data_IF_162828034590
#
_entry.id   IF_162828034590
#
_cell.length_a   1.000
_cell.length_b   1.000
_cell.length_c   1.000
_cell.angle_alpha   90.00
_cell.angle_beta   90.00
_cell.angle_gamma   90.00
#
_symmetry.space_group_name_H-M   'P 1'
#
loop_
_entity.id
_entity.type
_entity.pdbx_description
1 polymer ?
#
# COMPACT_ATOMS: atom_id res chain seq x y z
N UNK A 1 58.08 -24.76 -20.56
CA UNK A 1 58.06 -24.80 -18.99
C UNK A 1 56.68 -24.15 -18.79
N UNK A 2 55.42 -24.89 -18.71
CA UNK A 2 54.90 -25.70 -17.38
C UNK A 2 54.83 -24.53 -16.37
N UNK A 3 53.58 -24.66 -15.67
CA UNK A 3 52.60 -25.06 -15.54
C UNK A 3 51.33 -25.02 -15.49
N UNK A 4 49.80 -25.41 -15.85
CA UNK A 4 48.80 -25.25 -15.06
C UNK A 4 48.34 -25.70 -14.03
N UNK A 5 47.93 -25.53 -13.18
CA UNK A 5 46.34 -25.72 -12.05
C UNK A 5 45.77 -25.00 -11.41
N UNK A 6 44.66 -24.77 -11.96
CA UNK A 6 43.65 -25.28 -11.55
C UNK A 6 42.97 -25.44 -10.49
N UNK A 7 42.54 -24.71 -9.61
CA UNK A 7 41.14 -24.70 -8.39
C UNK A 7 40.20 -24.00 -8.14
N UNK A 8 39.34 -24.53 -8.42
CA UNK A 8 37.92 -24.39 -7.39
C UNK A 8 37.30 -22.99 -7.73
N UNK A 9 36.26 -23.27 -9.06
CA UNK A 9 34.77 -23.11 -8.88
C UNK A 9 34.10 -23.30 -7.31
N UNK A 10 33.74 -21.69 -6.68
CA UNK A 10 32.96 -22.12 -5.76
C UNK A 10 31.62 -21.76 -6.29
N UNK A 11 30.98 -22.67 -6.95
CA UNK A 11 29.86 -22.65 -6.97
C UNK A 11 28.87 -22.13 -5.63
N UNK A 12 28.70 -20.91 -5.39
CA UNK A 12 27.82 -21.22 -4.24
C UNK A 12 26.22 -21.21 -4.60
N UNK A 13 25.89 -22.26 -4.66
CA UNK A 13 24.79 -23.01 -4.25
C UNK A 13 23.39 -22.11 -3.89
N UNK A 14 22.98 -20.94 -4.82
CA UNK A 14 21.93 -20.10 -4.40
C UNK A 14 20.94 -20.74 -3.80
N UNK A 15 20.21 -21.51 -2.87
CA UNK A 15 19.21 -21.88 -2.28
C UNK A 15 18.52 -20.88 -2.35
N UNK A 16 17.47 -20.95 -3.08
CA UNK A 16 16.25 -20.41 -3.46
C UNK A 16 15.15 -20.38 -2.53
N UNK A 17 15.38 -19.59 -1.22
CA UNK A 17 14.45 -19.36 -0.50
C UNK A 17 13.37 -19.40 -1.00
N UNK A 18 12.72 -20.61 -0.26
CA UNK A 18 10.97 -20.80 -1.08
C UNK A 18 10.38 -19.69 0.05
N UNK A 19 9.81 -18.58 -1.22
CA UNK A 19 9.38 -17.44 -0.78
C UNK A 19 7.72 -18.37 -0.40
N UNK A 20 6.96 -17.43 0.92
CA UNK A 20 6.28 -18.27 1.69
C UNK A 20 5.11 -17.61 0.25
N UNK A 21 4.11 -18.61 0.33
CA UNK A 21 3.51 -18.42 -0.69
C UNK A 21 1.60 -17.58 0.28
N UNK A 22 1.42 -16.49 -0.66
CA UNK A 22 0.52 -15.89 -0.12
C UNK A 22 -0.36 -16.28 1.00
N UNK A 23 -0.78 -17.92 0.89
CA UNK A 23 -1.49 -18.79 1.49
C UNK A 23 -0.92 -19.04 2.45
N UNK A 24 0.50 -19.21 3.11
CA UNK A 24 1.02 -19.71 4.16
C UNK A 24 1.48 -18.50 5.13
N UNK A 25 1.17 -17.42 4.48
CA UNK A 25 1.35 -15.82 4.81
C UNK A 25 0.55 -15.38 6.00
N UNK A 26 -1.14 -15.89 5.15
CA UNK A 26 -2.43 -15.73 6.15
C UNK A 26 -2.45 -16.76 6.60
N UNK A 27 -2.13 -18.15 6.55
CA UNK A 27 -2.31 -18.87 7.86
C UNK A 27 -1.55 -18.69 8.86
N UNK A 28 -0.51 -18.16 8.44
CA UNK A 28 0.44 -17.78 9.59
C UNK A 28 -0.79 -16.54 10.69
N UNK A 29 -0.90 -15.74 9.84
CA UNK A 29 -1.61 -14.38 10.27
C UNK A 29 -3.04 -15.07 11.17
N UNK A 30 -3.69 -16.04 10.45
CA UNK A 30 -5.18 -16.62 11.27
C UNK A 30 -4.80 -17.13 12.42
N UNK A 31 -3.26 -17.87 12.78
CA UNK A 31 -2.93 -18.54 13.70
C UNK A 31 -2.40 -17.77 14.91
N UNK A 32 -2.62 -16.40 14.38
CA UNK A 32 -1.67 -15.61 15.52
C UNK A 32 -2.76 -14.67 16.32
N UNK A 33 -4.15 -14.79 15.66
CA UNK A 33 -5.12 -13.99 15.74
C UNK A 33 -5.93 -13.53 17.16
N UNK A 34 -4.80 -12.73 18.40
CA UNK A 34 -5.03 -12.25 19.54
C UNK A 34 -4.80 -10.33 19.51
N UNK A 35 -5.58 -10.07 19.88
CA UNK A 35 -5.85 -8.59 19.61
C UNK A 35 -4.74 -7.59 20.55
N UNK A 36 -4.37 -6.35 19.70
CA UNK A 36 -3.47 -5.94 20.08
C UNK A 36 -3.82 -5.07 21.36
N UNK A 37 -3.58 -5.45 22.56
CA UNK A 37 -4.07 -5.15 23.57
C UNK A 37 -2.41 -4.70 24.44
N UNK A 38 -1.54 -4.11 24.76
CA UNK A 38 -0.38 -3.76 25.27
C UNK A 38 -0.62 -4.21 26.53
N UNK A 39 0.12 -5.51 27.48
CA UNK A 39 0.01 -6.03 28.19
C UNK A 39 1.62 -6.12 28.85
N UNK A 40 2.18 -5.18 29.99
CA UNK A 40 3.57 -4.85 30.45
C UNK A 40 3.16 -5.83 31.45
N UNK A 41 4.27 -6.53 31.14
CA UNK A 41 4.60 -7.82 32.53
C UNK A 41 6.08 -7.51 33.22
N UNK A 42 5.57 -6.59 34.31
CA UNK A 42 6.61 -6.47 35.07
C UNK A 42 6.80 -7.40 36.52
N UNK A 43 7.67 -8.46 36.97
CA UNK A 43 7.79 -8.85 37.76
C UNK A 43 6.90 -9.22 38.29
N UNK A 44 7.02 -10.53 39.27
CA UNK A 44 6.25 -11.15 40.37
C UNK A 44 6.45 -12.65 40.12
N UNK A 45 6.96 -13.70 40.81
CA UNK A 45 6.76 -15.32 41.34
C UNK A 45 5.10 -16.21 40.62
N UNK A 46 5.96 -16.67 39.76
CA UNK A 46 4.85 -17.84 39.97
C UNK A 46 4.95 -18.82 40.74
N UNK A 47 3.61 -18.84 41.87
CA UNK A 47 3.54 -20.47 42.49
C UNK A 47 1.74 -20.74 41.80
N UNK A 48 2.12 -22.01 41.41
CA UNK A 48 0.82 -22.73 40.85
C UNK A 48 -0.02 -22.83 41.95
N UNK A 49 -1.15 -22.21 41.99
CA UNK A 49 -2.28 -22.73 42.86
C UNK A 49 -3.72 -23.66 41.91
N UNK A 50 -3.16 -24.21 40.90
CA UNK A 50 -4.00 -25.32 39.99
C UNK A 50 -5.04 -25.71 41.19
N UNK A 51 -5.99 -25.11 41.66
CA UNK A 51 -7.16 -25.89 41.82
C UNK A 51 -8.26 -26.06 40.58
N UNK A 52 -8.55 -27.24 40.25
CA UNK A 52 -9.58 -27.48 39.32
C UNK A 52 -10.99 -26.68 39.56
N UNK A 53 -10.95 -25.33 38.75
CA UNK A 53 -12.35 -25.27 38.71
C UNK A 53 -12.95 -25.79 37.61
N UNK A 54 -14.11 -26.41 37.92
CA UNK A 54 -15.31 -26.97 37.17
C UNK A 54 -15.31 -25.76 36.40
N UNK A 55 -15.10 -25.80 34.85
CA UNK A 55 -15.94 -24.70 34.20
C UNK A 55 -17.02 -25.01 33.77
N UNK A 56 -18.21 -24.07 34.19
CA UNK A 56 -19.34 -23.81 33.64
C UNK A 56 -18.84 -23.14 32.24
N UNK A 57 -18.07 -23.98 31.60
CA UNK A 57 -17.97 -23.27 29.80
C UNK A 57 -19.15 -23.79 29.22
N UNK A 58 -20.31 -23.02 29.56
CA UNK A 58 -21.13 -23.06 28.64
C UNK A 58 -21.12 -22.69 27.41
N UNK A 59 -20.56 -23.43 27.09
CA UNK A 59 -19.97 -23.72 25.75
C UNK A 59 -20.33 -22.36 24.69
N UNK A 60 -19.08 -21.73 24.43
CA UNK A 60 -19.55 -20.29 23.61
C UNK A 60 -19.96 -20.86 22.25
N UNK A 61 -21.41 -21.30 21.80
CA UNK A 61 -21.13 -21.08 20.65
C UNK A 61 -20.86 -20.19 19.61
N UNK A 62 -19.98 -20.59 19.12
CA UNK A 62 -18.85 -19.80 17.62
C UNK A 62 -20.21 -19.69 16.96
N UNK A 63 -20.41 -18.38 16.54
CA UNK A 63 -21.44 -17.90 15.61
C UNK A 63 -21.01 -18.22 14.06
N UNK A 64 -19.50 -18.78 14.12
CA UNK A 64 -18.74 -19.11 12.89
C UNK A 64 -18.68 -20.65 13.15
N UNK A 65 -19.21 -21.44 13.72
CA UNK A 65 -19.36 -22.96 14.01
C UNK A 65 -19.31 -23.27 12.43
N UNK A 66 -20.38 -23.31 11.80
CA UNK A 66 -20.72 -23.72 10.22
C UNK A 66 -19.83 -23.21 9.29
N UNK A 67 -19.97 -24.12 8.38
CA UNK A 67 -19.34 -23.85 7.09
C UNK A 67 -20.07 -22.84 6.18
N UNK A 68 -20.79 -22.71 6.41
CA UNK A 68 -21.91 -21.84 5.66
C UNK A 68 -21.72 -20.36 6.68
N UNK A 69 -21.91 -20.38 7.70
CA UNK A 69 -21.43 -18.54 8.54
C UNK A 69 -20.35 -18.42 8.25
N UNK A 70 -19.07 -19.20 8.30
CA UNK A 70 -17.84 -18.79 7.93
C UNK A 70 -17.86 -18.15 6.48
N UNK A 71 -18.42 -18.78 5.29
CA UNK A 71 -18.43 -18.41 3.82
C UNK A 71 -19.10 -16.85 4.33
N UNK A 72 -20.58 -16.78 4.70
CA UNK A 72 -21.33 -15.56 4.95
C UNK A 72 -20.53 -14.23 5.66
N UNK A 73 -19.93 -14.71 6.67
CA UNK A 73 -18.87 -13.72 7.35
C UNK A 73 -17.61 -13.36 6.31
N UNK A 74 -16.99 -14.58 6.04
CA UNK A 74 -16.29 -13.75 4.80
C UNK A 74 -16.55 -12.87 4.02
N UNK A 75 -17.02 -13.36 3.23
CA UNK A 75 -18.33 -12.49 2.08
C UNK A 75 -18.79 -11.33 2.81
N UNK A 76 -18.92 -11.02 3.76
CA UNK A 76 -19.69 -9.57 4.29
C UNK A 76 -18.38 -8.85 4.77
N UNK A 77 -17.23 -9.37 5.08
CA UNK A 77 -15.76 -8.72 5.65
C UNK A 77 -15.14 -8.14 4.19
N UNK A 78 -14.99 -9.72 3.30
CA UNK A 78 -14.41 -9.09 2.35
C UNK A 78 -14.68 -8.68 0.90
N UNK A 79 -16.10 -8.15 1.08
CA UNK A 79 -16.46 -7.34 -0.24
C UNK A 79 -17.87 -6.50 0.24
N UNK A 80 -18.68 -5.77 -0.76
CA UNK A 80 -19.18 -4.97 -0.62
C UNK A 80 -20.89 -4.95 -0.32
N UNK A 81 -20.49 -6.68 0.12
CA UNK A 81 -22.02 -7.34 0.11
C UNK A 81 -21.73 -8.01 -0.97
N UNK A 82 -23.08 -8.91 -1.31
CA UNK A 82 -23.11 -10.03 -2.29
C UNK A 82 -24.66 -10.61 -2.22
N UNK A 83 -25.01 -10.83 -4.10
CA UNK A 83 -26.21 -11.39 -4.68
C UNK A 83 -26.29 -13.45 -3.91
N UNK A 84 -27.75 -12.91 -4.08
CA UNK A 84 -28.04 -14.54 -3.55
C UNK A 84 -27.39 -15.85 -4.75
N UNK A 85 -27.00 -15.64 -6.16
CA UNK A 85 -25.83 -16.06 -7.04
C UNK A 85 -24.53 -16.34 -6.55
N UNK A 86 -24.25 -14.88 -5.65
CA UNK A 86 -22.49 -15.42 -5.67
C UNK A 86 -22.24 -15.41 -4.34
N UNK A 87 -23.76 -15.99 -3.36
CA UNK A 87 -23.38 -16.89 -1.70
C UNK A 87 -23.89 -18.37 -2.51
N UNK A 88 -24.52 -18.46 -3.34
CA UNK A 88 -25.24 -20.09 -3.82
C UNK A 88 -23.46 -20.66 -4.40
N UNK A 89 -22.96 -19.88 -5.27
CA UNK A 89 -21.62 -19.88 -5.66
C UNK A 89 -20.44 -20.01 -4.62
N UNK A 90 -20.21 -19.29 -3.82
CA UNK A 90 -19.29 -19.50 -2.28
C UNK A 90 -19.58 -20.39 -1.24
N UNK A 91 -20.95 -20.78 -1.63
CA UNK A 91 -21.48 -22.01 -0.37
C UNK A 91 -21.19 -23.68 -1.41
N UNK A 92 -21.07 -23.32 -2.33
CA UNK A 92 -20.79 -24.69 -3.25
C UNK A 92 -19.42 -24.72 -3.44
N UNK A 93 -18.54 -23.53 -3.44
CA UNK A 93 -16.95 -23.66 -3.61
C UNK A 93 -16.10 -24.06 -2.23
N UNK A 94 -17.42 -23.63 -0.84
CA UNK A 94 -16.46 -23.82 0.27
C UNK A 94 -15.92 -22.66 0.85
N UNK A 95 -15.52 -22.48 2.07
CA UNK A 95 -14.89 -21.28 2.50
C UNK A 95 -13.34 -21.42 1.87
N UNK A 96 -12.72 -22.69 1.85
CA UNK A 96 -10.78 -22.93 1.40
C UNK A 96 -10.79 -21.80 0.11
N UNK A 97 -11.96 -22.15 -0.96
CA UNK A 97 -11.70 -21.89 -2.25
C UNK A 97 -12.51 -21.04 -2.36
N UNK A 98 -13.18 -20.25 -2.01
CA UNK A 98 -13.57 -18.94 -1.72
C UNK A 98 -12.67 -17.74 -1.65
N UNK A 99 -11.93 -18.18 -0.48
CA UNK A 99 -10.10 -18.05 0.00
C UNK A 99 -9.98 -17.38 -0.86
N UNK A 100 -9.47 -18.83 -1.98
CA UNK A 100 -8.33 -18.79 -2.97
C UNK A 100 -9.07 -18.02 -4.25
N UNK A 101 -10.23 -17.79 -4.36
CA UNK A 101 -10.50 -17.05 -5.62
C UNK A 101 -10.82 -16.10 -5.04
N UNK A 102 -11.23 -15.05 -3.89
CA UNK A 102 -11.06 -13.65 -3.59
C UNK A 102 -9.77 -13.23 -3.87
N UNK A 103 -8.45 -13.58 -3.11
CA UNK A 103 -7.29 -13.22 -3.35
C UNK A 103 -6.15 -13.22 -4.47
N UNK A 104 -6.68 -14.59 -5.38
CA UNK A 104 -6.33 -15.10 -6.22
C UNK A 104 -6.17 -14.24 -7.80
N UNK A 105 -7.72 -14.09 -7.78
CA UNK A 105 -8.29 -12.96 -9.13
C UNK A 105 -8.00 -12.01 -9.30
N UNK A 106 -6.77 -11.50 -10.48
CA UNK A 106 -6.42 -10.60 -10.42
C UNK A 106 -7.17 -9.34 -10.61
N UNK A 107 -7.13 -8.13 -9.62
CA UNK A 107 -8.16 -7.01 -9.82
C UNK A 107 -8.54 -6.79 -11.33
N UNK A 108 -9.97 -6.33 -11.55
CA UNK A 108 -10.49 -6.15 -12.73
C UNK A 108 -10.18 -4.63 -12.36
N UNK A 109 -9.87 -4.14 -13.69
CA UNK A 109 -10.17 -2.19 -14.05
C UNK A 109 -11.33 -1.96 -13.95
N UNK A 110 -11.04 -0.38 -13.36
CA UNK A 110 -12.48 0.21 -13.56
C UNK A 110 -12.60 0.49 -15.29
N UNK A 111 -13.87 1.37 -15.38
CA UNK A 111 -13.79 1.92 -17.20
C UNK A 111 -13.43 3.33 -16.71
N UNK A 112 -13.16 3.67 -17.43
CA UNK A 112 -12.12 4.70 -17.83
C UNK A 112 -13.07 6.30 -17.17
N UNK A 113 -12.65 6.87 -16.60
CA UNK A 113 -12.93 8.17 -16.31
C UNK A 113 -13.23 9.16 -17.41
N UNK A 114 -13.51 8.99 -18.44
CA UNK A 114 -13.12 9.92 -19.91
C UNK A 114 -13.18 11.50 -19.69
N UNK A 115 -13.91 12.28 -18.68
CA UNK A 115 -13.57 13.07 -18.34
C UNK A 115 -11.74 13.77 -18.05
N UNK A 116 -11.62 12.76 -17.15
CA UNK A 116 -9.82 12.45 -16.34
C UNK A 116 -9.58 12.24 -17.68
N UNK A 117 -9.60 11.60 -18.85
CA UNK A 117 -8.46 10.91 -19.82
C UNK A 117 -8.38 12.03 -20.78
N UNK A 118 -9.63 12.68 -20.87
CA UNK A 118 -9.25 13.93 -21.89
C UNK A 118 -8.88 14.83 -21.52
N UNK A 119 -7.83 15.52 -22.75
CA UNK A 119 -6.67 16.76 -22.61
C UNK A 119 -7.52 17.72 -21.97
N UNK A 120 -6.86 18.62 -20.73
CA UNK A 120 -7.76 19.94 -20.29
C UNK A 120 -9.22 19.44 -19.25
N UNK A 121 -9.32 18.09 -19.37
CA UNK A 121 -10.76 17.87 -18.68
C UNK A 121 -10.53 17.83 -17.51
N UNK A 122 -11.62 18.89 -16.87
CA UNK A 122 -12.04 19.18 -15.49
C UNK A 122 -13.15 18.27 -14.78
N UNK A 123 -13.35 18.09 -13.89
CA UNK A 123 -14.40 16.87 -13.14
C UNK A 123 -14.84 17.17 -11.49
N UNK A 124 -15.64 17.48 -11.28
CA UNK A 124 -15.87 17.60 -9.76
C UNK A 124 -15.71 16.43 -8.59
N UNK A 125 -15.22 16.44 -7.52
CA UNK A 125 -15.04 14.94 -7.04
C UNK A 125 -15.81 14.39 -6.51
N UNK A 126 -17.15 15.13 -6.91
CA UNK A 126 -18.31 14.16 -6.81
C UNK A 126 -18.59 12.76 -8.09
N UNK A 127 -17.89 13.55 -8.93
CA UNK A 127 -17.87 12.75 -10.54
C UNK A 127 -17.21 11.55 -9.90
N UNK A 128 -15.75 11.10 -9.42
CA UNK A 128 -14.86 10.70 -9.62
C UNK A 128 -15.42 9.57 -7.92
N UNK A 129 -15.64 10.24 -7.05
CA UNK A 129 -16.90 9.29 -5.78
C UNK A 129 -18.07 8.61 -6.59
N UNK A 130 -18.52 9.00 -7.59
CA UNK A 130 -19.94 8.25 -7.93
C UNK A 130 -19.10 7.22 -8.90
N UNK A 131 -18.25 7.53 -9.56
CA UNK A 131 -17.42 6.42 -10.50
C UNK A 131 -17.01 5.59 -9.68
N UNK A 132 -16.11 6.06 -8.63
CA UNK A 132 -15.50 4.71 -7.54
C UNK A 132 -16.55 3.85 -7.17
N UNK A 133 -17.68 4.63 -6.56
CA UNK A 133 -18.96 4.02 -5.82
C UNK A 133 -19.54 2.73 -6.89
N UNK A 134 -19.48 3.06 -8.34
CA UNK A 134 -20.17 2.13 -9.31
C UNK A 134 -19.27 1.19 -9.49
N UNK A 135 -18.12 1.80 -9.13
CA UNK A 135 -16.93 0.29 -9.73
C UNK A 135 -16.72 -0.59 -8.53
N UNK A 136 -16.92 -0.60 -6.88
CA UNK A 136 -17.17 -1.18 -6.01
C UNK A 136 -18.51 -1.80 -6.16
N UNK A 137 -19.56 -1.71 -6.47
CA UNK A 137 -20.88 -2.09 -6.67
C UNK A 137 -20.96 -3.30 -7.62
N UNK A 138 -20.11 -3.10 -8.38
CA UNK A 138 -20.60 -3.83 -10.02
C UNK A 138 -19.07 -4.37 -10.25
N UNK A 139 -17.93 -4.28 -9.65
CA UNK A 139 -16.89 -5.54 -9.72
C UNK A 139 -16.78 -6.51 -9.70
N UNK A 140 -16.17 -7.48 -10.43
CA UNK A 140 -15.95 -9.18 -10.52
C UNK A 140 -14.90 -9.54 -9.56
N UNK A 141 -13.86 -8.18 -8.94
CA UNK A 141 -13.10 -8.37 -7.89
C UNK A 141 -13.71 -7.79 -7.11
N UNK A 142 -14.45 -8.12 -5.80
CA UNK A 142 -14.68 -6.87 -5.15
C UNK A 142 -13.88 -6.85 -3.85
N UNK A 143 -13.04 -8.18 -3.84
CA UNK A 143 -12.10 -7.98 -2.26
C UNK A 143 -10.68 -6.70 -3.04
N UNK A 144 -10.30 -6.96 -4.53
CA UNK A 144 -9.44 -5.91 -4.60
C UNK A 144 -10.17 -4.47 -4.28
N UNK A 145 -11.35 -4.16 -4.40
CA UNK A 145 -11.11 -2.79 -4.54
C UNK A 145 -12.12 -2.49 -2.60
N UNK A 146 -12.39 -3.61 -1.84
CA UNK A 146 -12.03 -3.71 -0.45
C UNK A 146 -10.79 -3.18 0.24
N UNK A 147 -9.66 -3.71 -0.52
CA UNK A 147 -8.38 -3.29 -0.25
C UNK A 147 -8.06 -2.27 -0.10
N UNK A 148 -8.26 -1.75 -2.05
CA UNK A 148 -8.33 0.18 -1.91
C UNK A 148 -9.06 1.22 -1.16
N UNK A 149 -9.91 0.46 -0.96
CA UNK A 149 -10.66 1.30 0.53
C UNK A 149 -10.00 1.71 1.60
N UNK A 150 -9.71 0.35 2.41
CA UNK A 150 -8.62 0.20 3.22
C UNK A 150 -7.56 0.97 3.15
N UNK A 151 -6.71 0.81 2.02
CA UNK A 151 -5.45 1.62 1.45
C UNK A 151 -5.56 3.07 1.59
N UNK A 152 -6.84 3.43 0.78
CA UNK A 152 -7.30 4.69 0.78
C UNK A 152 -7.65 5.31 2.28
N UNK A 153 -8.14 4.32 2.86
CA UNK A 153 -8.16 5.03 4.97
C UNK A 153 -7.26 5.31 5.49
N UNK A 154 -5.63 4.63 5.14
CA UNK A 154 -4.46 4.39 5.43
C UNK A 154 -3.42 5.53 5.17
N UNK A 155 -3.63 5.36 3.95
CA UNK A 155 -2.31 6.72 3.56
C UNK A 155 -3.30 7.69 2.80
N UNK A 156 -3.99 8.25 3.60
CA UNK A 156 -4.89 9.24 3.29
C UNK A 156 -4.36 10.67 2.35
N UNK A 157 -4.94 11.53 1.88
CA UNK A 157 -5.08 12.94 1.45
C UNK A 157 -5.97 13.52 1.27
N UNK A 158 -5.77 15.07 1.11
CA UNK A 158 -6.67 16.02 1.23
C UNK A 158 -7.19 16.59 -0.30
N UNK A 159 -8.16 16.03 -1.09
CA UNK A 159 -8.27 16.43 -2.46
C UNK A 159 -8.21 18.42 -2.41
N UNK A 160 -8.29 19.00 -1.85
CA UNK A 160 -8.15 20.46 -1.36
C UNK A 160 -6.97 21.01 -1.80
N UNK A 161 -6.08 19.94 -1.01
CA UNK A 161 -4.83 20.11 -1.25
C UNK A 161 -4.29 20.12 -2.28
N UNK A 162 -4.33 18.57 -2.58
CA UNK A 162 -3.70 18.35 -4.00
C UNK A 162 -3.99 19.12 -4.92
N UNK A 163 -5.35 20.36 -5.14
CA UNK A 163 -5.62 20.68 -5.88
C UNK A 163 -6.00 20.48 -7.50
N UNK A 164 -5.55 19.29 -7.48
CA UNK A 164 -6.29 19.00 -8.83
C UNK A 164 -6.77 17.43 -8.86
N UNK A 165 -8.04 17.48 -9.30
CA UNK A 165 -8.83 15.90 -8.89
C UNK A 165 -8.14 14.78 -10.11
N UNK A 166 -7.08 15.24 -11.03
CA UNK A 166 -6.96 14.36 -12.03
C UNK A 166 -5.76 13.61 -11.31
N UNK A 167 -5.25 14.23 -10.34
CA UNK A 167 -3.97 13.55 -9.08
C UNK A 167 -4.61 12.31 -8.31
N UNK A 168 -6.04 12.95 -7.98
CA UNK A 168 -6.85 11.83 -6.73
C UNK A 168 -7.42 10.52 -7.65
N UNK A 169 -7.49 11.17 -9.05
CA UNK A 169 -8.01 9.53 -10.13
C UNK A 169 -6.76 8.40 -9.97
N UNK A 170 -5.58 9.20 -10.25
CA UNK A 170 -4.42 8.26 -10.26
C UNK A 170 -4.11 7.55 -9.12
N UNK A 171 -4.22 8.50 -8.09
CA UNK A 171 -4.37 7.60 -6.77
C UNK A 171 -5.23 6.62 -6.37
N UNK A 172 -5.86 6.51 -6.83
CA UNK A 172 -6.90 5.85 -6.84
C UNK A 172 -6.45 4.71 -8.03
N UNK A 173 -6.27 4.73 -8.90
CA UNK A 173 -6.13 3.80 -9.58
C UNK A 173 -4.48 3.14 -9.00
N UNK A 174 -3.61 3.73 -8.54
CA UNK A 174 -2.32 3.12 -8.04
C UNK A 174 -3.31 2.28 -6.47
N UNK A 175 -3.30 2.86 -5.93
CA UNK A 175 -4.21 2.26 -4.48
C UNK A 175 -4.81 0.83 -4.93
N UNK A 176 -5.72 0.68 -6.29
CA UNK A 176 -5.96 -0.15 -6.65
C UNK A 176 -5.52 -1.52 -7.53
N UNK A 177 -3.95 -0.54 -7.88
CA UNK A 177 -2.99 -1.86 -8.06
C UNK A 177 -2.21 -1.94 -7.15
N UNK A 178 -1.75 -1.44 -5.93
CA UNK A 178 -0.88 -2.03 -5.40
C UNK A 178 -1.78 -2.79 -4.15
N UNK A 179 -3.27 -2.73 -3.75
CA UNK A 179 -4.17 -2.80 -2.93
C UNK A 179 -3.75 -4.82 -1.98
N UNK A 180 -2.76 -5.45 -2.74
CA UNK A 180 -2.85 -6.24 -2.35
C UNK A 180 -1.40 -6.78 -2.62
N UNK A 181 -0.50 -6.40 -2.40
CA UNK A 181 1.22 -5.96 -2.71
C UNK A 181 1.76 -6.26 -1.38
N UNK A 182 3.22 -6.03 -1.16
CA UNK A 182 3.57 -5.92 0.17
C UNK A 182 3.55 -4.41 0.48
N UNK A 183 3.81 -4.10 1.49
CA UNK A 183 4.24 -2.88 2.45
C UNK A 183 5.60 -1.86 2.04
N UNK A 184 6.45 -3.13 1.34
CA UNK A 184 7.52 -1.48 0.52
C UNK A 184 7.28 -1.39 -0.33
N UNK A 185 6.62 -1.83 -1.08
CA UNK A 185 6.57 -1.44 -2.64
C UNK A 185 5.20 -0.41 -2.43
N UNK A 186 4.11 -0.63 -1.79
CA UNK A 186 3.42 0.37 -1.47
C UNK A 186 4.15 1.83 -0.97
N UNK A 187 4.97 1.80 -0.13
CA UNK A 187 5.52 3.06 0.05
C UNK A 187 6.30 3.77 -0.93
N UNK A 188 6.73 3.13 -1.88
CA UNK A 188 6.91 4.41 -2.98
C UNK A 188 5.86 4.19 -3.63
N UNK A 189 5.43 3.61 -4.40
CA UNK A 189 3.96 3.87 -5.14
C UNK A 189 3.34 5.45 -4.28
N UNK A 190 2.86 5.37 -2.95
CA UNK A 190 2.64 6.57 -1.89
C UNK A 190 3.69 7.67 -1.87
N UNK A 191 4.81 7.27 -2.04
CA UNK A 191 5.83 8.52 -2.20
C UNK A 191 6.13 9.46 -3.18
N UNK A 192 6.14 8.21 -3.97
CA UNK A 192 6.03 9.20 -5.96
C UNK A 192 4.43 9.97 -6.24
N UNK A 193 3.40 9.23 -5.08
CA UNK A 193 2.16 9.60 -6.01
C UNK A 193 2.01 11.70 -5.98
N UNK A 194 1.71 11.74 -7.21
CA UNK A 194 1.54 13.75 -6.92
C UNK A 194 0.24 13.76 -6.03
N UNK A 195 -0.74 13.73 -5.72
CA UNK A 195 -1.60 14.03 -4.36
C UNK A 195 -0.77 14.02 -3.41
N UNK A 196 -0.28 12.77 -3.22
CA UNK A 196 0.59 12.49 -1.45
C UNK A 196 1.69 13.68 -1.61
N UNK A 197 2.54 13.74 -2.90
CA UNK A 197 3.71 14.81 -3.17
C UNK A 197 3.47 16.38 -2.91
N UNK A 198 2.02 16.16 -3.22
CA UNK A 198 1.46 18.01 -2.92
C UNK A 198 1.03 18.10 -1.61
N UNK A 199 0.20 17.01 -1.08
CA UNK A 199 -0.40 17.03 0.23
C UNK A 199 0.56 17.07 1.37
N UNK A 200 2.04 16.44 1.57
CA UNK A 200 2.85 16.67 2.33
C UNK A 200 4.04 17.57 1.72
N UNK A 201 4.03 18.26 1.05
CA UNK A 201 4.96 19.36 0.87
C UNK A 201 6.19 18.22 0.01
N UNK A 202 6.41 17.29 0.00
CA UNK A 202 8.01 16.36 -0.40
C UNK A 202 8.08 16.91 -2.16
N UNK A 203 6.92 17.35 -2.87
CA UNK A 203 7.11 17.96 -4.38
C UNK A 203 8.16 19.46 -3.99
N UNK A 204 7.84 20.02 -3.04
CA UNK A 204 8.89 21.45 -2.47
C UNK A 204 10.11 21.47 -1.94
N UNK A 205 10.04 19.83 -1.13
CA UNK A 205 11.48 19.55 -0.32
C UNK A 205 12.53 19.95 -1.32
N UNK A 206 13.84 20.49 -0.62
CA UNK A 206 14.77 20.18 -1.53
C UNK A 206 16.11 19.96 -0.01
N UNK A 207 17.30 19.81 -1.06
CA UNK A 207 18.69 19.11 0.02
C UNK A 207 18.70 20.11 0.67
N UNK A 208 18.78 21.66 0.27
CA UNK A 208 19.22 22.59 0.65
C UNK A 208 17.91 22.95 1.71
N UNK A 209 16.83 23.20 1.36
CA UNK A 209 15.22 23.14 2.69
C UNK A 209 14.97 21.86 2.41
N UNK A 210 15.06 20.94 3.24
CA UNK A 210 14.10 19.51 3.29
C UNK A 210 12.91 20.29 4.08
N UNK A 211 11.97 19.26 3.82
CA UNK A 211 10.43 19.61 4.52
C UNK A 211 10.47 18.56 5.08
N UNK A 212 9.86 18.54 6.64
CA UNK A 212 9.85 17.05 7.25
C UNK A 212 8.10 16.48 7.28
N UNK A 213 7.35 17.35 6.61
CA UNK A 213 5.85 17.09 6.97
C UNK A 213 5.55 15.73 6.63
N UNK A 214 6.17 15.28 5.35
CA UNK A 214 6.38 13.88 4.63
C UNK A 214 6.52 12.96 5.56
N UNK A 215 8.52 13.07 5.89
CA UNK A 215 9.22 12.61 6.59
C UNK A 215 8.22 11.93 8.14
N UNK A 216 7.72 13.04 9.12
CA UNK A 216 7.15 12.81 9.82
C UNK A 216 5.95 11.75 9.88
N UNK A 217 5.50 12.38 8.98
CA UNK A 217 3.82 11.10 8.85
C UNK A 217 4.30 9.83 8.08
N UNK A 218 5.13 9.63 7.17
CA UNK A 218 5.48 8.38 6.69
C UNK A 218 5.66 7.37 8.00
N UNK A 219 6.92 8.24 8.93
CA UNK A 219 7.22 7.25 10.23
C UNK A 219 5.63 7.31 10.93
N UNK A 220 5.17 8.18 11.33
CA UNK A 220 3.70 8.17 12.38
C UNK A 220 2.46 7.46 12.28
N UNK A 221 1.92 7.98 10.70
CA UNK A 221 0.81 7.82 10.01
C UNK A 221 0.80 6.39 9.69
N UNK A 222 1.55 6.03 8.91
CA UNK A 222 1.85 5.06 7.40
C UNK A 222 2.41 3.60 8.20
N UNK A 223 3.97 4.15 8.96
CA UNK A 223 4.18 2.53 9.22
C UNK A 223 4.53 2.41 10.77
N UNK A 224 5.30 3.92 11.80
CA UNK A 224 5.68 2.68 12.59
C UNK A 224 5.01 2.89 13.84
N UNK A 225 3.95 4.59 13.87
CA UNK A 225 3.51 4.76 15.18
C UNK A 225 4.34 5.91 15.56
N UNK A 226 3.61 6.98 16.60
CA UNK A 226 4.35 8.26 17.05
C UNK A 226 4.91 7.10 18.43
N UNK A 227 6.16 7.65 19.06
CA UNK A 227 6.92 7.30 19.59
C UNK A 227 7.86 5.88 19.69
N UNK A 228 7.78 6.00 18.24
CA UNK A 228 8.82 4.89 17.84
C UNK A 228 9.81 5.43 16.96
N UNK A 229 10.25 6.26 16.73
CA UNK A 229 11.55 7.03 16.24
C UNK A 229 11.96 8.17 16.55
N UNK A 230 12.74 8.89 16.88
CA UNK A 230 13.25 9.85 17.04
C UNK A 230 13.12 11.27 16.02
N UNK A 231 13.43 12.33 16.61
CA UNK A 231 13.66 13.17 15.98
C UNK A 231 14.28 14.00 14.81
N UNK A 232 15.86 13.01 14.97
CA UNK A 232 16.37 13.10 13.88
C UNK A 232 16.15 12.31 13.09
N UNK A 233 15.67 11.07 13.13
CA UNK A 233 15.23 10.30 11.86
C UNK A 233 14.40 11.21 11.40
N UNK A 234 13.43 11.61 11.54
CA UNK A 234 12.66 12.73 10.87
C UNK A 234 13.62 13.70 9.48
N UNK A 235 14.24 14.25 10.30
CA UNK A 235 15.41 15.27 9.55
C UNK A 235 16.05 14.38 8.84
N UNK A 236 16.56 13.59 9.15
CA UNK A 236 17.24 12.48 8.32
C UNK A 236 16.79 12.17 6.79
N UNK A 237 15.23 11.78 7.12
CA UNK A 237 14.64 10.95 6.45
C UNK A 237 14.05 12.45 5.59
N UNK A 238 13.89 13.42 5.99
CA UNK A 238 13.42 14.15 5.09
C UNK A 238 13.97 14.73 3.75
N UNK A 239 15.91 14.80 4.61
CA UNK A 239 16.82 14.84 3.77
C UNK A 239 16.80 13.74 2.31
N UNK A 240 16.83 12.32 2.74
CA UNK A 240 16.45 11.25 2.02
C UNK A 240 15.62 11.43 0.93
N UNK A 241 14.62 11.96 1.85
CA UNK A 241 13.52 11.95 0.47
C UNK A 241 13.13 13.21 -0.38
N UNK A 242 14.54 14.13 -0.16
CA UNK A 242 14.11 15.62 -0.83
C UNK A 242 14.86 15.49 -2.35
N UNK A 243 14.06 16.40 -2.79
CA UNK A 243 14.36 15.98 -4.37
C UNK A 243 13.17 15.52 -5.83
N UNK A 244 12.18 14.79 -5.14
CA UNK A 244 10.63 14.54 -5.68
C UNK A 244 10.09 15.71 -6.20
N UNK A 245 9.53 15.68 -7.35
CA UNK A 245 8.27 16.94 -8.30
C UNK A 245 7.69 16.18 -8.61
N UNK A 246 6.99 17.00 -8.59
CA UNK A 246 5.08 16.87 -9.73
C UNK A 246 5.52 16.30 -10.87
N UNK A 247 4.48 15.60 -11.26
CA UNK A 247 5.01 15.44 -13.39
C UNK A 247 5.12 16.43 -13.88
N UNK A 248 5.45 16.84 -14.79
CA UNK A 248 5.37 18.09 -15.71
C UNK A 248 4.38 18.18 -16.84
N UNK A 249 3.61 19.04 -16.98
CA UNK A 249 2.55 19.12 -18.14
C UNK A 249 3.10 18.98 -19.27
N UNK A 250 3.29 17.93 -19.72
CA UNK A 250 3.55 17.67 -21.92
C UNK A 250 2.98 18.54 -23.09
N UNK A 251 1.75 19.23 -21.94
CA UNK A 251 0.99 20.20 -23.32
C UNK A 251 0.21 20.82 -22.13
N UNK A 252 -0.80 21.96 -22.49
CA UNK A 252 -1.97 22.64 -22.06
C UNK A 252 -2.72 22.63 -23.25
N UNK A 253 -4.05 22.65 -22.56
CA UNK A 253 -5.22 22.80 -23.06
C UNK A 253 -6.43 23.93 -22.52
N UNK A 254 -6.76 24.23 -23.70
CA UNK A 254 -7.85 25.30 -22.98
C UNK A 254 -9.19 24.87 -22.68
N UNK A 255 -9.58 24.99 -21.69
CA UNK A 255 -10.69 24.68 -21.46
C UNK A 255 -12.14 25.68 -22.35
N UNK A 256 -13.50 25.36 -21.99
CA UNK A 256 -14.49 25.82 -22.38
C UNK A 256 -15.04 27.19 -21.43
N UNK A 257 -13.92 27.86 -20.51
CA UNK A 257 -13.56 28.81 -19.67
C UNK A 257 -12.78 29.47 -20.02
N UNK A 258 -11.90 29.62 -21.49
CA UNK A 258 -10.61 29.89 -21.54
C UNK A 258 -9.42 29.72 -20.60
N UNK A 259 -10.06 28.92 -19.76
CA UNK A 259 -8.30 29.02 -18.72
C UNK A 259 -7.36 27.78 -19.69
N UNK A 260 -6.12 28.31 -19.52
CA UNK A 260 -5.32 27.38 -19.69
C UNK A 260 -4.81 26.30 -18.59
N UNK A 261 -5.05 24.85 -19.24
CA UNK A 261 -4.79 23.73 -18.47
C UNK A 261 -3.62 22.92 -18.18
N UNK A 262 -3.19 22.15 -17.43
CA UNK A 262 -1.88 21.30 -17.68
C UNK A 262 -2.88 20.03 -18.30
N UNK A 263 -1.68 19.55 -19.23
CA UNK A 263 -2.22 17.72 -19.69
C UNK A 263 -1.00 17.25 -19.33
N UNK A 264 -1.16 15.82 -19.11
CA UNK A 264 0.12 15.08 -18.57
C UNK A 264 -0.62 13.55 -19.19
N UNK A 265 0.41 12.81 -20.89
CA UNK A 265 0.14 12.56 -21.33
C UNK A 265 0.88 11.14 -21.06
N UNK A 266 2.21 11.50 -20.64
CA UNK A 266 3.79 10.37 -20.73
C UNK A 266 3.93 10.31 -19.06
N UNK A 267 3.52 11.36 -18.16
CA UNK A 267 4.26 10.99 -17.21
C UNK A 267 2.87 11.01 -15.92
N UNK A 268 2.73 9.87 -15.64
CA UNK A 268 1.71 9.94 -13.97
C UNK A 268 1.81 10.09 -12.49
N UNK A 269 3.58 10.23 -12.51
CA UNK A 269 3.96 9.96 -11.15
C UNK A 269 5.27 11.02 -10.91
N UNK A 270 5.26 11.42 -9.68
CA UNK A 270 6.56 12.47 -9.54
C UNK A 270 7.93 11.94 -10.07
N UNK A 271 8.33 12.95 -10.79
CA UNK A 271 9.68 13.00 -10.93
C UNK A 271 11.16 13.48 -10.16
N UNK A 272 11.80 12.50 -10.04
CA UNK A 272 13.09 12.83 -8.94
C UNK A 272 14.10 13.81 -10.00
N UNK A 273 14.46 14.58 -9.31
CA UNK A 273 15.48 15.72 -9.62
C UNK A 273 16.90 15.45 -8.87
N UNK A 274 17.79 14.83 -9.50
CA UNK A 274 18.86 14.70 -8.42
C UNK A 274 19.87 16.26 -8.31
N UNK A 275 19.44 17.28 -8.53
CA UNK A 275 19.65 18.18 -8.58
C UNK A 275 19.42 18.76 -7.05
N UNK A 276 18.37 18.46 -7.30
CA UNK A 276 17.09 19.03 -5.70
C UNK A 276 17.09 18.42 -4.79
N UNK A 277 17.91 17.15 -4.44
CA UNK A 277 18.13 16.24 -3.99
C UNK A 277 19.27 16.41 -2.42
N UNK A 278 19.22 16.27 -1.77
CA UNK A 278 20.16 16.40 -0.46
C UNK A 278 21.83 15.57 -1.09
N UNK A 279 22.58 16.21 -0.78
CA UNK A 279 23.89 15.95 -1.02
C UNK A 279 24.77 15.50 0.36
N UNK A 280 24.76 14.64 0.79
CA UNK A 280 25.73 14.05 1.91
C UNK A 280 25.24 12.61 2.41
N UNK A 281 25.70 12.22 3.84
CA UNK A 281 25.34 10.90 4.12
C UNK A 281 24.30 11.45 5.29
N UNK A 282 23.31 10.45 5.48
CA UNK A 282 22.15 10.53 6.49
C UNK A 282 21.86 9.42 7.49
N UNK A 283 21.97 9.96 8.57
CA UNK A 283 21.25 8.53 9.50
C UNK A 283 20.33 8.17 9.67
N UNK A 284 19.08 7.26 9.01
CA UNK A 284 17.63 7.40 9.11
C UNK A 284 17.67 5.53 9.93
N UNK A 285 17.17 5.69 11.12
CA UNK A 285 16.41 4.29 11.41
C UNK A 285 17.81 3.81 11.84
N UNK A 286 19.02 4.47 12.22
CA UNK A 286 19.96 3.61 12.28
C UNK A 286 20.86 3.09 11.03
N UNK A 287 20.36 3.73 9.71
CA UNK A 287 21.19 3.05 8.65
C UNK A 287 21.73 4.32 8.23
N UNK A 288 23.19 4.30 7.94
CA UNK A 288 24.09 5.35 7.42
C UNK A 288 24.26 5.73 6.12
N UNK A 289 24.39 6.57 5.13
CA UNK A 289 25.13 6.45 4.02
C UNK A 289 24.16 7.48 3.25
N UNK A 290 24.52 7.98 1.63
CA UNK A 290 24.11 8.31 0.78
C UNK A 290 22.63 7.81 0.35
N UNK A 291 21.84 7.96 1.64
CA UNK A 291 20.52 7.41 1.05
C UNK A 291 19.27 8.38 0.09
N UNK A 292 18.77 7.61 -0.88
CA UNK A 292 18.19 8.68 -1.38
C UNK A 292 17.10 7.31 -2.05
N UNK A 293 15.85 8.33 -2.48
CA UNK A 293 15.16 7.34 -2.91
C UNK A 293 14.55 6.97 -4.47
N UNK A 294 15.96 7.45 -5.12
CA UNK A 294 16.01 7.13 -6.63
C UNK A 294 16.56 6.06 -6.97
N UNK A 295 17.47 5.15 -5.84
CA UNK A 295 17.93 4.09 -6.12
C UNK A 295 16.95 2.58 -5.96
N UNK A 296 15.89 2.60 -5.61
CA UNK A 296 14.72 1.72 -5.64
C UNK A 296 13.66 2.30 -6.18
N UNK A 297 13.68 2.89 -7.27
CA UNK A 297 12.73 3.01 -8.54
C UNK A 297 13.07 2.50 -9.80
N UNK A 298 14.13 2.22 -9.94
CA UNK A 298 14.99 1.27 -10.90
C UNK A 298 14.86 0.42 -10.77
N UNK A 299 14.65 -0.76 -9.42
CA UNK A 299 14.79 -1.94 -9.25
C UNK A 299 13.62 -2.72 -9.23
N UNK A 300 12.46 -1.68 -9.67
CA UNK A 300 10.62 -2.16 -10.04
C UNK A 300 10.55 -2.67 -11.05
N UNK A 301 11.26 -2.44 -12.18
CA UNK A 301 10.64 -2.96 -14.04
C UNK A 301 11.38 -3.99 -14.03
N UNK A 302 11.14 -5.17 -13.27
CA UNK A 302 11.40 -6.04 -13.73
C UNK A 302 10.38 -7.09 -13.93
N UNK A 303 10.10 -8.04 -15.14
CA UNK A 303 9.19 -8.80 -15.28
C UNK A 303 7.33 -8.61 -15.24
N UNK A 304 6.97 -7.87 -16.14
CA UNK A 304 5.88 -8.76 -16.50
C UNK A 304 6.49 -8.74 -17.88
N UNK A 305 6.63 -10.01 -18.16
CA UNK A 305 5.60 -10.90 -19.36
C UNK A 305 5.29 -12.63 -18.90
#
# INVERSE_FOLDING_TARGET
>A
MSLASAEQQVAATRTAARGITRRQALAAALAAGVGVGAIRLLGGSMQQVASPRTSWASGWISPLGSESARVMHLLRRATFGYTPSQLDAALSDGFSKTIDRLIETKPAEPPLLLTADTPGGRFPIAQLQQWWIDHMLTTPTPFAERMTLFWHGHFTTDYRKAADNTFMYWQNLTWRRMSITNLRSMLVEVTTDPAMLRYLDLATSTGQNPNENYSRELMELFTMGAGNYGEDDVRDGAKALAGWQLPQPDSFATNNMNRRLPVYSTQKTGVFNPRRAYRGSVTYLGQTGPLDTQARTHSGAASTT
#
